data_IF_796888852815
#
_entry.id   IF_796888852815
#
_cell.length_a   1.000
_cell.length_b   1.000
_cell.length_c   1.000
_cell.angle_alpha   90.00
_cell.angle_beta   90.00
_cell.angle_gamma   90.00
#
_symmetry.space_group_name_H-M   'P 1'
#
loop_
_entity.id
_entity.type
_entity.pdbx_description
1 polymer ?
#
# COMPACT_ATOMS: atom_id res chain seq x y z
N UNK A 1 12.72 -25.06 37.51
CA UNK A 1 11.99 -23.80 37.65
C UNK A 1 13.58 -22.66 37.07
N UNK A 2 13.15 -22.07 36.52
CA UNK A 2 13.76 -21.59 35.58
C UNK A 2 14.25 -20.06 36.62
N UNK A 3 15.22 -19.45 37.57
CA UNK A 3 15.59 -18.88 38.57
C UNK A 3 14.92 -17.36 38.18
N UNK A 4 14.56 -16.90 38.75
CA UNK A 4 13.95 -15.11 39.49
C UNK A 4 15.02 -14.10 38.48
N UNK A 5 16.29 -15.05 38.86
CA UNK A 5 17.88 -13.93 38.63
C UNK A 5 18.19 -14.26 36.96
N UNK A 6 17.83 -14.91 36.02
CA UNK A 6 17.59 -14.94 34.98
C UNK A 6 16.88 -13.97 34.11
N UNK A 7 15.38 -13.82 34.76
CA UNK A 7 14.89 -12.81 34.30
C UNK A 7 15.06 -11.64 34.80
N UNK A 8 15.46 -11.84 35.61
CA UNK A 8 16.39 -10.17 36.07
C UNK A 8 17.39 -9.89 34.93
N UNK A 9 18.11 -11.05 34.71
CA UNK A 9 19.30 -10.62 33.80
C UNK A 9 18.89 -9.78 32.51
N UNK A 10 17.06 -10.29 32.58
CA UNK A 10 17.04 -10.01 31.12
C UNK A 10 16.39 -8.65 30.92
N UNK A 11 16.37 -8.19 32.12
CA UNK A 11 15.68 -6.93 32.35
C UNK A 11 16.95 -5.64 32.12
N UNK A 12 17.85 -6.40 32.92
CA UNK A 12 18.85 -5.08 32.40
C UNK A 12 19.54 -4.92 31.12
N UNK A 13 18.89 -4.26 30.60
CA UNK A 13 19.29 -3.68 28.51
C UNK A 13 20.26 -3.76 28.51
N UNK A 14 21.97 -4.15 29.39
CA UNK A 14 23.15 -5.14 29.15
C UNK A 14 23.10 -5.82 29.12
N UNK A 15 22.86 -6.59 27.32
CA UNK A 15 22.39 -7.75 26.71
C UNK A 15 23.60 -9.16 26.90
N UNK A 16 24.95 -8.52 27.35
CA UNK A 16 26.13 -9.45 27.44
C UNK A 16 26.81 -9.30 28.77
N UNK A 17 25.96 -9.76 30.18
CA UNK A 17 25.97 -9.74 30.99
C UNK A 17 27.10 -11.25 31.19
N UNK A 18 27.92 -11.61 32.01
CA UNK A 18 28.71 -12.54 32.05
C UNK A 18 27.97 -13.85 33.12
N UNK A 19 26.71 -13.47 33.73
CA UNK A 19 25.33 -13.75 34.14
C UNK A 19 25.04 -14.96 32.93
N UNK A 20 24.68 -14.45 31.77
CA UNK A 20 23.55 -14.67 31.13
C UNK A 20 24.24 -15.89 30.01
N UNK A 21 25.80 -15.36 29.78
CA UNK A 21 26.17 -16.61 29.12
C UNK A 21 26.50 -17.94 29.69
N UNK A 22 27.07 -17.48 31.63
CA UNK A 22 27.26 -18.61 32.14
C UNK A 22 25.70 -18.85 32.38
N UNK A 23 24.64 -18.98 32.66
CA UNK A 23 23.46 -19.54 32.63
C UNK A 23 23.15 -20.07 31.05
N UNK A 24 23.55 -19.49 29.91
CA UNK A 24 23.44 -20.29 28.81
C UNK A 24 24.14 -21.38 28.83
N UNK A 25 25.74 -21.65 29.35
CA UNK A 25 26.50 -22.50 29.29
C UNK A 25 25.58 -23.55 30.25
N UNK A 26 25.01 -23.30 31.14
CA UNK A 26 24.45 -24.67 32.19
C UNK A 26 23.43 -25.31 31.44
N UNK A 27 22.49 -24.06 30.53
CA UNK A 27 21.53 -24.79 30.28
C UNK A 27 22.04 -25.58 28.84
N UNK A 28 23.30 -25.24 27.86
CA UNK A 28 23.80 -26.05 27.01
C UNK A 28 24.12 -27.86 27.46
N UNK A 29 25.06 -27.49 28.71
CA UNK A 29 25.34 -28.93 29.70
C UNK A 29 24.13 -29.57 29.63
N UNK A 30 22.97 -28.81 30.06
CA UNK A 30 21.59 -29.79 30.44
C UNK A 30 21.03 -29.78 29.23
N UNK A 31 21.17 -29.92 28.17
CA UNK A 31 20.73 -29.82 27.05
C UNK A 31 19.15 -29.20 26.57
N UNK A 32 18.92 -28.35 27.41
CA UNK A 32 17.61 -27.46 27.58
C UNK A 32 17.62 -26.43 26.55
N UNK A 33 18.41 -26.45 25.83
CA UNK A 33 18.24 -25.03 24.89
C UNK A 33 16.68 -24.27 24.40
N UNK A 34 16.30 -25.24 23.98
CA UNK A 34 15.37 -25.33 23.13
C UNK A 34 13.79 -24.26 24.33
N UNK A 35 14.35 -24.47 25.67
CA UNK A 35 13.07 -24.41 26.93
C UNK A 35 13.74 -22.74 27.08
N UNK A 36 15.08 -22.66 27.02
CA UNK A 36 15.83 -21.02 27.06
C UNK A 36 15.10 -20.49 26.32
N UNK A 37 15.44 -20.57 24.90
CA UNK A 37 14.67 -20.09 23.67
C UNK A 37 13.52 -19.77 24.12
N UNK A 38 12.29 -20.34 24.43
CA UNK A 38 11.20 -19.94 24.19
C UNK A 38 11.12 -19.19 25.41
N UNK A 39 11.64 -19.33 26.83
CA UNK A 39 11.50 -18.39 27.29
C UNK A 39 11.80 -16.77 27.18
N UNK A 40 12.57 -16.69 26.51
CA UNK A 40 13.36 -15.76 25.67
C UNK A 40 12.68 -15.02 24.75
N UNK A 41 12.01 -15.32 23.80
CA UNK A 41 11.25 -15.24 22.94
C UNK A 41 10.11 -14.47 23.31
N UNK A 42 9.40 -15.08 24.70
CA UNK A 42 8.55 -15.08 25.26
C UNK A 42 8.62 -13.58 26.16
N UNK A 43 9.25 -13.37 26.66
CA UNK A 43 10.22 -12.05 27.57
C UNK A 43 10.03 -11.11 26.51
N UNK A 44 10.65 -11.04 25.49
CA UNK A 44 10.95 -9.86 24.75
C UNK A 44 9.57 -9.48 23.71
N UNK A 45 8.63 -10.77 23.66
CA UNK A 45 7.26 -10.63 22.86
C UNK A 45 6.73 -9.66 24.22
N UNK A 46 6.63 -9.92 25.32
CA UNK A 46 5.98 -9.25 26.09
C UNK A 46 6.04 -7.95 26.90
N UNK A 47 7.63 -7.85 26.63
CA UNK A 47 7.66 -6.82 26.39
C UNK A 47 7.38 -5.58 25.01
N UNK A 48 7.20 -5.66 24.04
CA UNK A 48 7.46 -4.96 23.12
C UNK A 48 5.70 -4.93 22.90
N UNK A 49 5.29 -5.71 23.17
CA UNK A 49 3.18 -5.66 23.35
C UNK A 49 3.09 -4.77 24.47
N UNK A 50 3.62 -4.99 25.23
CA UNK A 50 3.57 -3.87 26.51
C UNK A 50 4.23 -2.18 26.40
N UNK A 51 5.40 -2.03 25.59
CA UNK A 51 5.81 -0.95 25.11
C UNK A 51 4.69 -0.28 23.79
N UNK A 52 3.90 -1.31 22.93
CA UNK A 52 3.09 -0.81 22.23
C UNK A 52 1.65 -0.28 22.99
N UNK A 53 1.50 -1.17 24.02
CA UNK A 53 0.33 0.09 25.49
C UNK A 53 0.60 1.08 25.54
N UNK A 54 1.86 0.80 25.78
CA UNK A 54 2.08 2.48 26.22
C UNK A 54 1.91 3.55 25.43
N UNK A 55 2.72 3.40 24.13
CA UNK A 55 2.47 4.03 23.46
C UNK A 55 1.12 4.62 22.94
N UNK A 56 0.04 3.96 23.00
CA UNK A 56 -1.37 4.01 22.62
C UNK A 56 -2.04 4.49 24.06
N UNK A 57 -1.58 4.42 24.83
CA UNK A 57 -1.89 4.95 26.53
C UNK A 57 -1.48 6.31 26.70
N UNK A 58 -0.27 6.54 26.10
CA UNK A 58 0.63 7.74 26.72
C UNK A 58 0.41 8.92 26.25
N UNK A 59 -0.50 9.36 25.55
CA UNK A 59 -1.17 10.64 24.74
C UNK A 59 -2.20 10.86 24.00
N UNK A 60 -3.16 11.20 23.91
CA UNK A 60 -4.54 10.97 23.43
C UNK A 60 -4.56 11.85 22.05
N UNK A 61 -3.57 13.29 22.14
CA UNK A 61 -3.51 13.67 21.06
C UNK A 61 -2.61 13.22 19.96
N UNK A 62 -1.87 11.99 20.31
CA UNK A 62 -0.90 11.66 18.89
C UNK A 62 -1.82 10.51 18.05
N UNK A 63 -1.06 10.98 16.98
CA UNK A 63 -2.20 9.85 15.86
C UNK A 63 -1.53 8.98 15.86
N UNK A 64 -2.71 8.19 14.74
CA UNK A 64 -1.73 6.46 14.52
C UNK A 64 -0.54 6.62 13.63
N UNK A 65 -0.67 7.73 13.02
CA UNK A 65 0.86 8.15 12.26
C UNK A 65 2.21 8.25 13.26
N UNK A 66 1.82 9.13 14.52
CA UNK A 66 2.93 8.65 15.33
C UNK A 66 3.37 7.91 15.84
N UNK A 67 2.02 7.06 16.30
CA UNK A 67 2.39 5.42 17.27
C UNK A 67 3.06 4.74 16.47
N UNK A 68 2.76 4.79 15.07
CA UNK A 68 3.28 3.64 14.05
C UNK A 68 4.75 3.99 13.73
N UNK A 69 5.14 5.28 13.56
CA UNK A 69 6.69 5.94 13.88
C UNK A 69 7.46 4.95 15.00
N UNK A 70 6.58 5.39 16.18
CA UNK A 70 7.63 5.21 17.39
C UNK A 70 7.72 3.74 17.25
N UNK A 71 6.72 2.88 17.69
CA UNK A 71 6.61 1.79 17.24
C UNK A 71 7.46 0.58 16.12
N UNK A 72 7.64 1.53 15.38
CA UNK A 72 8.47 0.87 14.01
C UNK A 72 10.10 1.29 14.42
N UNK A 73 10.36 2.05 15.12
CA UNK A 73 11.77 2.69 15.62
C UNK A 73 12.38 1.31 16.45
N UNK A 74 11.24 1.72 17.96
CA UNK A 74 11.35 0.66 18.83
C UNK A 74 11.18 -0.89 18.39
N UNK A 75 10.87 -1.31 16.85
CA UNK A 75 10.92 -2.65 16.42
C UNK A 75 12.38 -2.77 15.81
N UNK A 76 12.73 -2.32 15.34
CA UNK A 76 14.04 -1.88 14.58
C UNK A 76 15.34 -1.45 15.59
N UNK A 77 14.78 -0.56 16.74
CA UNK A 77 16.30 -0.98 17.85
C UNK A 77 16.47 -2.16 18.12
N UNK A 78 14.97 -2.56 18.36
CA UNK A 78 15.28 -4.03 19.27
C UNK A 78 15.61 -4.98 18.24
N UNK A 79 15.29 -5.20 17.08
CA UNK A 79 16.30 -5.83 15.43
C UNK A 79 17.35 -5.71 15.97
N UNK A 80 18.06 -4.68 15.83
CA UNK A 80 19.47 -4.23 15.61
C UNK A 80 20.25 -4.96 17.23
N UNK A 81 19.99 -4.86 18.36
CA UNK A 81 20.28 -4.88 19.88
C UNK A 81 19.68 -6.78 19.70
N UNK A 82 19.04 -7.08 19.34
CA UNK A 82 18.80 -8.66 19.73
C UNK A 82 19.71 -9.49 18.26
N UNK A 83 19.46 -8.97 17.63
CA UNK A 83 20.82 -9.36 16.42
C UNK A 83 22.07 -9.75 17.07
N UNK A 84 23.00 -8.69 17.83
CA UNK A 84 24.20 -8.66 18.39
C UNK A 84 24.27 -9.75 19.58
N UNK A 85 23.42 -10.24 20.14
CA UNK A 85 23.02 -10.67 21.33
C UNK A 85 22.67 -12.36 21.21
N UNK A 86 21.36 -12.56 20.27
CA UNK A 86 21.54 -14.31 19.82
C UNK A 86 22.51 -14.58 18.78
N UNK A 87 23.16 -13.77 17.99
CA UNK A 87 24.27 -14.22 17.90
C UNK A 87 25.43 -14.86 18.36
N UNK A 88 25.72 -14.09 19.60
CA UNK A 88 26.55 -14.32 20.95
C UNK A 88 26.20 -15.79 21.62
N UNK A 89 24.66 -15.56 22.07
CA UNK A 89 23.86 -16.65 22.10
C UNK A 89 23.86 -17.80 21.78
N UNK A 90 23.28 -17.87 20.44
CA UNK A 90 22.35 -18.82 19.89
C UNK A 90 23.43 -19.36 18.18
N UNK A 91 24.78 -19.67 18.27
CA UNK A 91 25.78 -19.97 17.44
C UNK A 91 25.00 -21.06 16.25
N UNK A 92 24.30 -21.86 16.77
CA UNK A 92 23.46 -23.12 16.15
C UNK A 92 22.58 -22.83 15.51
N UNK A 93 22.15 -21.61 15.70
CA UNK A 93 20.29 -21.57 15.00
C UNK A 93 20.94 -19.80 14.22
N UNK A 94 19.89 -20.35 13.51
CA UNK A 94 19.65 -19.38 12.08
C UNK A 94 18.55 -17.77 13.04
N UNK A 95 19.86 -16.93 13.62
CA UNK A 95 18.84 -15.72 14.05
C UNK A 95 17.98 -14.80 13.16
N UNK A 96 18.06 -14.94 12.42
CA UNK A 96 17.12 -14.22 11.10
C UNK A 96 15.59 -15.00 11.13
N UNK A 97 15.83 -16.37 11.54
CA UNK A 97 14.52 -17.07 11.91
C UNK A 97 14.08 -16.53 13.17
N UNK A 98 14.74 -16.44 13.76
CA UNK A 98 14.39 -16.39 15.69
C UNK A 98 13.34 -14.90 15.50
N UNK A 99 14.57 -14.12 15.35
CA UNK A 99 13.87 -12.38 14.83
C UNK A 99 12.78 -12.36 14.08
N UNK A 100 12.32 -12.75 12.89
CA UNK A 100 11.01 -13.04 12.32
C UNK A 100 10.03 -13.68 12.79
N UNK A 101 10.20 -14.47 14.03
CA UNK A 101 9.25 -15.42 14.66
C UNK A 101 8.94 -14.59 15.92
N UNK A 102 9.67 -13.59 16.20
CA UNK A 102 9.50 -12.95 17.68
C UNK A 102 8.71 -11.70 17.14
N UNK A 103 9.13 -10.76 15.71
CA UNK A 103 8.07 -9.64 15.18
C UNK A 103 7.17 -10.40 15.14
N UNK A 104 6.71 -11.45 14.23
CA UNK A 104 5.63 -12.31 13.01
C UNK A 104 4.79 -12.41 15.15
N UNK A 105 4.78 -12.79 15.92
CA UNK A 105 4.37 -12.90 17.33
C UNK A 105 3.80 -12.05 17.80
N UNK A 106 5.03 -11.09 17.89
CA UNK A 106 4.42 -9.90 18.43
C UNK A 106 3.52 -8.89 17.36
N UNK A 107 3.74 -8.80 16.57
CA UNK A 107 2.85 -8.21 15.10
C UNK A 107 1.16 -8.52 15.74
N UNK A 108 1.10 -9.74 14.99
CA UNK A 108 -0.46 -10.81 15.08
C UNK A 108 -0.25 -10.47 16.77
N UNK A 109 -0.10 -10.47 18.32
CA UNK A 109 -0.80 -10.37 19.57
C UNK A 109 -0.68 -8.62 19.96
N UNK A 110 -0.82 -7.99 18.84
CA UNK A 110 -0.69 -6.84 19.54
C UNK A 110 -2.60 -6.27 19.89
N UNK A 111 -2.53 -5.67 20.90
CA UNK A 111 -3.72 -4.95 21.47
C UNK A 111 -3.61 -3.84 22.19
N UNK A 112 -4.60 -2.66 21.52
CA UNK A 112 -5.61 -3.23 20.36
C UNK A 112 -4.35 -3.57 18.76
N UNK A 113 -4.88 -4.43 18.03
CA UNK A 113 -4.62 -4.83 17.03
C UNK A 113 -4.11 -3.40 15.95
N UNK A 114 -3.14 -3.60 15.43
CA UNK A 114 -2.95 -2.36 14.20
C UNK A 114 -4.33 -2.31 12.85
N UNK A 115 -4.48 -3.29 12.63
CA UNK A 115 -5.86 -3.32 12.09
C UNK A 115 -7.30 -2.72 12.50
N UNK A 116 -7.14 -2.82 13.52
CA UNK A 116 -8.14 -2.02 14.26
C UNK A 116 -7.91 -0.96 14.39
N UNK A 117 -6.75 -0.18 14.70
CA UNK A 117 -6.47 1.03 14.70
C UNK A 117 -6.72 1.73 13.29
N UNK A 118 -6.10 1.11 12.07
CA UNK A 118 -6.17 1.53 10.79
C UNK A 118 -7.56 2.13 10.58
N UNK A 119 -8.29 0.80 10.99
CA UNK A 119 -9.81 1.06 10.38
C UNK A 119 -10.55 1.91 11.11
N UNK A 120 -9.51 2.48 12.58
CA UNK A 120 -10.71 3.83 13.49
C UNK A 120 -10.17 4.86 12.97
N UNK A 121 -8.82 4.90 12.22
CA UNK A 121 -8.46 6.20 11.85
C UNK A 121 -9.08 6.43 10.78
N UNK A 122 -8.79 5.44 9.73
CA UNK A 122 -9.89 5.60 8.39
C UNK A 122 -11.29 6.10 8.51
N UNK A 123 -11.84 5.98 9.33
CA UNK A 123 -13.56 6.52 9.85
C UNK A 123 -13.03 8.18 9.94
N UNK A 124 -12.21 8.71 10.57
CA UNK A 124 -12.07 9.58 10.71
C UNK A 124 -11.78 10.45 9.96
N UNK A 125 -10.78 10.43 8.64
CA UNK A 125 -10.56 10.81 7.34
C UNK A 125 -10.90 11.37 6.93
N UNK A 126 -11.32 12.54 6.09
CA UNK A 126 -11.81 12.59 4.67
C UNK A 126 -10.94 12.44 3.66
N UNK A 127 -10.09 12.49 3.33
CA UNK A 127 -8.93 11.53 2.19
C UNK A 127 -8.54 10.52 2.92
N UNK A 128 -9.59 9.08 2.69
CA UNK A 128 -8.73 7.71 3.12
C UNK A 128 -7.62 7.38 2.21
N UNK A 129 -7.45 7.53 1.25
CA UNK A 129 -6.33 6.92 0.07
C UNK A 129 -5.22 7.75 1.23
N UNK A 130 -5.06 9.11 1.26
CA UNK A 130 -4.09 9.26 1.13
C UNK A 130 -3.59 9.14 3.13
N UNK A 131 -4.36 9.26 3.25
CA UNK A 131 -3.60 8.63 4.74
C UNK A 131 -3.36 7.10 4.88
N UNK A 132 -3.89 5.93 3.90
CA UNK A 132 -3.50 4.77 4.16
C UNK A 132 -2.09 5.01 2.97
N UNK A 133 -1.69 5.83 2.64
CA UNK A 133 -0.33 6.08 1.73
C UNK A 133 0.70 6.23 2.63
N UNK A 134 0.40 7.50 3.61
CA UNK A 134 1.11 8.06 4.59
C UNK A 134 1.69 6.81 5.58
N UNK A 135 0.77 5.98 6.21
CA UNK A 135 0.63 4.43 6.98
C UNK A 135 1.56 3.90 6.35
N UNK A 136 1.13 3.66 4.75
CA UNK A 136 2.13 2.26 4.37
C UNK A 136 3.45 2.79 4.02
N UNK A 137 3.83 4.22 3.85
CA UNK A 137 5.25 4.55 3.82
C UNK A 137 5.97 5.04 4.68
N UNK A 138 5.41 4.48 6.17
CA UNK A 138 6.29 4.83 7.24
C UNK A 138 6.40 2.93 7.32
N UNK A 139 5.15 2.11 7.03
CA UNK A 139 5.77 0.67 7.26
C UNK A 139 6.83 0.53 5.77
N UNK A 140 6.69 0.66 4.93
CA UNK A 140 8.21 0.61 3.57
C UNK A 140 9.21 1.25 4.44
N UNK A 141 9.43 1.98 5.11
CA UNK A 141 10.88 2.00 5.87
C UNK A 141 11.22 1.73 6.35
N UNK A 142 10.46 0.61 7.28
CA UNK A 142 10.64 -0.29 8.52
C UNK A 142 11.06 -1.49 7.56
N UNK A 143 10.09 -1.97 6.15
CA UNK A 143 10.60 -3.04 5.63
C UNK A 143 11.99 -3.45 4.86
N UNK A 144 12.42 -1.89 4.06
CA UNK A 144 13.01 -1.65 3.61
C UNK A 144 14.57 -1.27 4.70
N UNK A 145 14.32 -0.79 5.89
CA UNK A 145 15.46 -0.92 6.88
C UNK A 145 16.03 -2.62 7.22
N UNK A 146 14.78 -3.60 7.27
CA UNK A 146 14.64 -5.14 7.66
C UNK A 146 15.47 -5.85 6.63
N UNK A 147 15.01 -5.22 5.08
CA UNK A 147 15.90 -6.13 4.18
C UNK A 147 16.83 -4.97 3.85
N UNK A 148 17.64 -4.63 4.46
CA UNK A 148 19.27 -3.94 4.27
C UNK A 148 19.64 -4.80 5.24
N UNK A 149 19.14 -5.32 6.33
CA UNK A 149 19.89 -5.16 7.42
C UNK A 149 20.22 -7.58 7.32
N UNK A 150 19.14 -7.36 7.15
CA UNK A 150 19.08 -8.96 6.27
C UNK A 150 20.16 -9.42 5.60
N UNK A 151 20.10 -8.62 4.52
CA UNK A 151 20.96 -8.82 3.07
C UNK A 151 22.19 -8.61 3.71
N UNK A 152 22.60 -7.60 4.69
CA UNK A 152 23.97 -7.60 5.48
C UNK A 152 24.74 -8.48 5.51
N UNK A 153 23.80 -9.28 6.63
CA UNK A 153 24.08 -10.78 7.26
C UNK A 153 23.96 -12.00 6.33
N UNK A 154 23.20 -12.17 5.51
CA UNK A 154 22.67 -13.59 4.74
C UNK A 154 21.93 -13.19 3.64
N UNK A 155 22.61 -13.05 2.39
CA UNK A 155 21.60 -12.85 1.52
C UNK A 155 20.91 -13.72 1.04
N UNK A 156 21.11 -14.58 1.21
CA UNK A 156 20.32 -16.16 1.27
C UNK A 156 18.99 -16.70 1.99
N UNK A 157 18.69 -15.59 3.14
CA UNK A 157 18.14 -15.84 3.93
C UNK A 157 16.88 -14.79 4.13
N UNK A 158 16.84 -13.82 2.68
CA UNK A 158 15.66 -12.92 2.15
C UNK A 158 14.39 -14.08 1.74
N UNK A 159 14.62 -15.19 1.07
CA UNK A 159 13.48 -16.33 0.93
C UNK A 159 13.30 -17.14 1.55
N UNK A 160 13.87 -17.27 2.81
CA UNK A 160 12.97 -17.79 3.76
C UNK A 160 11.84 -17.95 4.45
N UNK A 161 11.60 -18.85 4.68
CA UNK A 161 9.91 -19.41 4.64
C UNK A 161 9.31 -17.95 5.71
N UNK A 162 10.36 -18.21 6.91
CA UNK A 162 10.31 -17.28 8.13
C UNK A 162 10.29 -15.32 8.03
N UNK A 163 11.01 -14.89 6.68
CA UNK A 163 11.14 -14.00 6.44
C UNK A 163 9.85 -13.20 5.84
N UNK A 164 9.51 -14.56 4.36
CA UNK A 164 7.99 -14.58 3.97
C UNK A 164 6.89 -14.26 4.82
N UNK A 165 6.62 -14.94 6.17
CA UNK A 165 5.98 -14.85 6.82
C UNK A 165 5.72 -13.29 7.93
N UNK A 166 7.06 -12.74 8.04
CA UNK A 166 6.99 -11.56 8.84
C UNK A 166 6.80 -10.28 7.62
N UNK A 167 7.35 -10.25 6.42
CA UNK A 167 6.33 -9.57 5.46
C UNK A 167 5.30 -9.63 5.28
N UNK A 168 4.55 -10.85 5.49
CA UNK A 168 3.09 -10.76 4.98
C UNK A 168 2.21 -10.36 6.05
N UNK A 169 3.05 -10.87 7.28
CA UNK A 169 2.48 -9.98 8.41
C UNK A 169 2.50 -8.69 8.86
N UNK A 170 3.52 -7.93 8.12
CA UNK A 170 3.66 -6.53 8.28
C UNK A 170 2.49 -5.85 7.88
N UNK A 171 2.70 -6.45 6.54
CA UNK A 171 1.59 -5.89 5.42
C UNK A 171 -0.13 -6.22 5.54
N UNK A 172 -0.31 -7.39 6.29
CA UNK A 172 -1.76 -7.86 6.58
C UNK A 172 -2.39 -6.96 7.04
N UNK A 173 -2.25 -5.68 8.07
CA UNK A 173 -3.62 -4.65 8.51
C UNK A 173 -3.60 -4.19 7.15
N UNK A 174 -2.76 -4.05 6.15
CA UNK A 174 -3.27 -3.10 4.48
C UNK A 174 -3.95 -4.06 3.95
N UNK A 175 -4.29 -5.15 3.70
CA UNK A 175 -4.74 -5.93 2.50
C UNK A 175 -6.34 -5.93 2.61
N UNK A 176 -6.71 -5.65 3.50
CA UNK A 176 -8.54 -5.30 3.42
C UNK A 176 -8.75 -4.38 2.88
N UNK A 177 -8.09 -2.78 2.69
CA UNK A 177 -8.37 -1.63 2.26
C UNK A 177 -7.75 -1.54 0.67
N UNK A 178 -6.74 -2.35 0.54
CA UNK A 178 -6.12 -2.65 -0.49
C UNK A 178 -7.23 -3.22 -1.63
N UNK A 179 -7.82 -4.44 -1.16
CA UNK A 179 -8.85 -5.20 -1.75
C UNK A 179 -9.86 -4.44 -1.89
N UNK A 180 -10.77 -3.40 -0.99
CA UNK A 180 -11.24 -2.30 -1.67
C UNK A 180 -11.12 -1.06 -2.17
N UNK A 181 -9.99 -1.20 -2.95
CA UNK A 181 -9.22 0.30 -3.56
C UNK A 181 -9.61 0.96 -5.12
N UNK A 182 -10.33 -0.05 -5.57
CA UNK A 182 -11.44 -0.19 -6.59
C UNK A 182 -12.32 1.40 -6.10
N UNK A 183 -12.83 0.73 -5.31
CA UNK A 183 -14.44 1.51 -4.64
C UNK A 183 -14.04 2.77 -3.72
N UNK A 184 -12.38 2.70 -3.07
CA UNK A 184 -12.54 4.06 -2.46
C UNK A 184 -11.60 4.92 -3.18
N UNK A 185 -10.61 4.80 -4.78
CA UNK A 185 -10.26 5.57 -6.01
C UNK A 185 -11.39 6.12 -6.27
N UNK A 186 -12.69 4.99 -7.02
CA UNK A 186 -14.12 5.59 -7.55
C UNK A 186 -14.54 6.79 -6.60
N UNK A 187 -14.67 6.57 -5.23
CA UNK A 187 -15.37 7.40 -4.60
C UNK A 187 -14.49 8.52 -4.39
N UNK A 188 -13.21 8.50 -4.31
CA UNK A 188 -12.63 10.27 -4.24
C UNK A 188 -12.44 10.85 -5.81
N UNK A 189 -12.55 9.82 -6.84
CA UNK A 189 -12.09 10.46 -8.37
C UNK A 189 -13.96 10.91 -8.78
N UNK A 190 -14.55 10.69 -8.29
CA UNK A 190 -16.81 11.10 -8.13
C UNK A 190 -16.34 12.36 -7.54
N UNK A 191 -16.05 12.20 -6.25
CA UNK A 191 -16.17 13.55 -5.45
C UNK A 191 -15.37 14.60 -5.89
N UNK A 192 -14.07 14.75 -6.40
CA UNK A 192 -13.18 15.60 -7.27
C UNK A 192 -13.83 15.98 -8.55
N UNK A 193 -14.64 15.03 -9.38
CA UNK A 193 -15.30 15.24 -10.03
C UNK A 193 -16.80 16.51 -10.38
N UNK A 194 -17.06 16.52 -8.67
CA UNK A 194 -18.52 17.07 -8.47
C UNK A 194 -18.00 18.88 -7.92
N UNK A 195 -16.46 18.40 -8.16
CA UNK A 195 -16.36 20.35 -7.82
C UNK A 195 -16.50 20.46 -9.15
N UNK A 196 -16.61 20.22 -10.45
CA UNK A 196 -16.43 20.77 -11.70
C UNK A 196 -17.52 21.65 -11.67
N UNK A 197 -18.25 22.38 -11.80
CA UNK A 197 -19.46 22.98 -12.31
C UNK A 197 -19.73 22.99 -13.31
N UNK A 198 -21.04 22.74 -13.86
CA UNK A 198 -21.27 22.63 -15.23
C UNK A 198 -22.37 23.78 -15.57
N UNK A 199 -22.68 24.79 -16.37
CA UNK A 199 -23.27 25.63 -17.01
C UNK A 199 -24.58 25.10 -17.66
N UNK A 200 -26.19 25.13 -17.24
CA UNK A 200 -27.00 25.31 -17.92
C UNK A 200 -27.39 26.27 -19.54
N UNK A 201 -26.28 27.09 -19.74
CA UNK A 201 -25.80 28.00 -21.47
C UNK A 201 -25.08 27.26 -21.87
N UNK A 202 -25.43 26.94 -22.77
CA UNK A 202 -24.02 26.09 -24.14
C UNK A 202 -23.09 26.71 -24.08
N UNK A 203 -23.12 27.99 -24.18
CA UNK A 203 -21.53 28.88 -24.44
C UNK A 203 -20.94 28.43 -23.30
N UNK A 204 -21.48 28.92 -22.15
CA UNK A 204 -20.45 28.40 -20.76
C UNK A 204 -19.98 26.93 -20.03
N UNK A 205 -21.20 25.88 -21.00
CA UNK A 205 -20.93 24.87 -21.13
C UNK A 205 -20.12 23.98 -21.66
N UNK A 206 -19.83 24.74 -22.73
CA UNK A 206 -18.66 24.07 -23.82
C UNK A 206 -17.36 24.66 -23.10
N UNK A 207 -17.20 26.43 -23.03
CA UNK A 207 -16.69 26.65 -22.35
C UNK A 207 -15.88 25.50 -21.36
N UNK A 208 -16.47 25.74 -20.20
CA UNK A 208 -16.14 24.77 -18.76
C UNK A 208 -15.77 23.51 -19.04
N UNK A 209 -16.35 22.82 -19.94
CA UNK A 209 -16.26 21.19 -20.75
C UNK A 209 -15.04 21.71 -21.00
N UNK A 210 -14.48 22.24 -21.74
CA UNK A 210 -12.93 22.50 -22.25
C UNK A 210 -12.56 22.74 -21.96
N UNK A 211 -12.12 23.15 -20.38
CA UNK A 211 -11.32 23.65 -19.40
C UNK A 211 -11.80 22.70 -18.52
N UNK A 212 -12.76 21.62 -18.54
CA UNK A 212 -12.64 20.70 -17.44
C UNK A 212 -11.48 19.29 -17.86
N UNK A 213 -11.83 19.42 -18.76
CA UNK A 213 -10.60 18.21 -19.87
C UNK A 213 -9.26 17.86 -19.36
N UNK A 214 -8.10 19.47 -18.98
CA UNK A 214 -7.30 19.48 -18.44
C UNK A 214 -7.48 18.61 -17.06
N UNK A 215 -8.15 19.06 -16.24
CA UNK A 215 -8.50 19.04 -15.01
C UNK A 215 -8.32 17.16 -14.24
N UNK A 216 -9.79 17.18 -15.63
CA UNK A 216 -10.07 15.29 -15.59
C UNK A 216 -8.91 14.40 -15.89
N UNK A 217 -7.95 14.96 -16.61
CA UNK A 217 -6.51 13.99 -17.07
C UNK A 217 -5.73 14.25 -15.81
N UNK A 218 -5.42 15.38 -15.13
CA UNK A 218 -4.68 15.29 -14.18
C UNK A 218 -5.18 14.72 -12.61
N UNK A 219 -6.43 14.33 -12.98
CA UNK A 219 -6.91 13.52 -11.64
C UNK A 219 -6.89 12.50 -11.76
N UNK A 220 -6.87 11.59 -12.88
CA UNK A 220 -6.31 10.36 -13.53
C UNK A 220 -4.73 10.07 -13.00
N UNK A 221 -3.85 11.34 -13.49
CA UNK A 221 -2.94 11.13 -13.35
C UNK A 221 -2.67 11.10 -11.62
N UNK A 222 -3.10 11.86 -11.18
CA UNK A 222 -3.01 11.55 -9.24
C UNK A 222 -2.97 10.44 -9.05
N UNK A 223 -4.29 9.53 -8.86
CA UNK A 223 -5.03 8.83 -9.21
C UNK A 223 -4.73 7.08 -9.30
N UNK A 224 -3.51 7.35 -10.44
CA UNK A 224 -1.61 6.75 -11.07
C UNK A 224 -1.11 6.85 -9.83
N UNK A 225 -0.22 7.76 -9.86
CA UNK A 225 0.68 8.46 -8.79
C UNK A 225 0.08 7.59 -7.08
N UNK A 226 -1.17 7.94 -6.78
CA UNK A 226 -1.46 6.95 -5.92
C UNK A 226 -1.53 5.85 -6.25
N UNK A 227 -1.94 5.25 -6.99
CA UNK A 227 -2.06 3.12 -6.79
C UNK A 227 -0.53 3.12 -7.18
N UNK A 228 0.32 3.65 -7.79
CA UNK A 228 1.85 3.47 -7.40
C UNK A 228 2.52 2.92 -5.68
N UNK A 229 1.94 4.47 -5.17
CA UNK A 229 3.00 4.50 -3.96
C UNK A 229 1.86 3.32 -2.83
N UNK A 230 0.59 3.33 -3.29
CA UNK A 230 -0.19 2.22 -2.33
C UNK A 230 -0.33 0.78 -2.71
N UNK A 231 0.13 0.64 -3.69
CA UNK A 231 0.08 -0.88 -4.17
C UNK A 231 1.30 -1.17 -5.31
N UNK A 232 2.06 -0.43 -5.21
CA UNK A 232 3.76 -0.81 -6.25
C UNK A 232 3.10 -1.05 -7.38
N UNK A 233 2.09 -0.62 -7.93
CA UNK A 233 1.34 -1.11 -9.42
C UNK A 233 0.56 -2.34 -9.57
N UNK A 234 0.51 -3.61 -8.05
CA UNK A 234 -0.23 -4.23 -8.36
C UNK A 234 -1.79 -3.92 -7.96
N UNK A 235 -1.94 -3.19 -7.89
CA UNK A 235 -3.57 -2.50 -7.84
C UNK A 235 -4.11 -1.98 -9.06
N UNK A 236 -3.14 -1.89 -10.25
CA UNK A 236 -3.94 -1.59 -11.66
C UNK A 236 -4.86 -2.20 -12.48
N UNK A 237 -5.83 -3.38 -11.60
CA UNK A 237 -6.75 -3.49 -11.98
C UNK A 237 -7.83 -3.01 -11.49
N UNK A 238 -7.94 -2.63 -10.59
CA UNK A 238 -8.97 -1.58 -9.56
C UNK A 238 -8.71 -0.23 -9.65
N UNK A 239 -7.83 0.40 -10.16
CA UNK A 239 -7.23 1.38 -10.90
C UNK A 239 -8.53 1.58 -12.01
N UNK A 240 -8.16 0.72 -13.51
CA UNK A 240 -9.14 0.55 -14.14
C UNK A 240 -10.03 0.43 -14.34
N UNK A 241 -11.06 -0.38 -13.27
CA UNK A 241 -12.53 0.01 -13.06
C UNK A 241 -12.77 0.83 -12.29
N UNK A 242 -12.37 1.63 -11.41
CA UNK A 242 -12.21 2.79 -10.69
C UNK A 242 -12.32 4.31 -11.90
N UNK A 243 -11.30 4.10 -12.52
CA UNK A 243 -11.54 5.15 -13.58
C UNK A 243 -12.47 4.46 -14.80
N UNK A 244 -12.87 3.60 -15.45
CA UNK A 244 -13.73 3.17 -15.81
C UNK A 244 -15.51 3.83 -15.27
N UNK A 245 -15.51 3.98 -13.93
CA UNK A 245 -16.76 4.17 -13.72
C UNK A 245 -16.36 5.95 -13.67
N UNK A 246 -15.34 6.47 -13.06
CA UNK A 246 -15.27 8.05 -13.20
C UNK A 246 -15.55 8.45 -14.44
N UNK A 247 -14.53 7.91 -15.81
CA UNK A 247 -15.22 8.41 -17.35
C UNK A 247 -16.43 8.08 -17.94
N UNK A 248 -17.38 7.48 -17.17
CA UNK A 248 -18.75 7.34 -17.56
C UNK A 248 -19.48 7.86 -16.69
N UNK A 249 -18.82 8.52 -15.80
CA UNK A 249 -19.46 9.59 -14.89
C UNK A 249 -19.17 10.76 -15.86
N UNK A 250 -17.87 11.19 -15.90
CA UNK A 250 -17.87 12.57 -17.16
C UNK A 250 -18.31 12.43 -18.43
N UNK A 251 -18.52 11.03 -19.01
CA UNK A 251 -19.41 11.13 -20.28
C UNK A 251 -21.34 11.57 -19.68
N UNK A 252 -21.23 11.92 -18.72
CA UNK A 252 -22.47 11.87 -18.53
C UNK A 252 -22.56 14.02 -18.62
N UNK A 253 -21.80 14.23 -18.68
CA UNK A 253 -21.49 15.75 -18.93
C UNK A 253 -21.55 16.56 -20.55
N UNK A 254 -21.17 15.32 -21.26
CA UNK A 254 -21.46 15.48 -22.49
C UNK A 254 -22.80 14.85 -23.10
N UNK A 255 -23.50 13.98 -22.48
CA UNK A 255 -24.29 13.51 -22.69
C UNK A 255 -25.51 15.05 -22.15
N UNK A 256 -25.11 15.93 -21.36
CA UNK A 256 -26.18 16.99 -20.65
C UNK A 256 -25.63 17.92 -22.22
N UNK A 257 -24.37 18.28 -22.82
CA UNK A 257 -24.27 19.20 -23.63
C UNK A 257 -25.08 19.01 -24.81
N UNK A 258 -24.97 17.60 -24.94
CA UNK A 258 -25.80 17.31 -26.44
C UNK A 258 -27.48 17.33 -26.17
N UNK A 259 -27.86 17.37 -24.78
CA UNK A 259 -29.44 17.99 -24.61
C UNK A 259 -29.84 19.12 -24.88
N UNK A 260 -28.79 20.09 -24.55
CA UNK A 260 -28.75 21.64 -24.27
C UNK A 260 -28.68 21.83 -25.59
N UNK A 261 -27.75 21.04 -26.61
CA UNK A 261 -27.97 21.54 -28.15
C UNK A 261 -29.33 20.90 -28.59
N UNK A 262 -29.99 19.97 -28.75
CA UNK A 262 -31.17 19.49 -29.08
C UNK A 262 -32.14 19.91 -28.78
N UNK A 263 -31.98 20.51 -27.55
CA UNK A 263 -33.69 21.36 -26.85
C UNK A 263 -33.47 22.64 -27.71
N UNK A 264 -32.47 23.47 -27.84
CA UNK A 264 -31.80 24.98 -28.68
C UNK A 264 -32.82 24.55 -30.48
N UNK A 265 -31.94 23.36 -30.61
CA UNK A 265 -32.74 22.89 -32.23
C UNK A 265 -33.58 22.54 -32.42
N UNK A 266 -35.10 22.75 -31.61
CA UNK A 266 -36.22 22.06 -31.71
C UNK A 266 -37.03 23.72 -31.94
N UNK A 267 -36.43 24.25 -31.00
CA UNK A 267 -36.85 25.79 -30.80
C UNK A 267 -36.20 26.50 -31.87
N UNK A 268 -36.68 26.63 -33.58
CA UNK A 268 -36.48 27.80 -34.51
C UNK A 268 -36.94 28.86 -33.69
N UNK A 269 -36.25 29.47 -33.14
CA UNK A 269 -36.29 31.09 -33.87
C UNK A 269 -35.84 31.52 -34.89
N UNK A 270 -36.08 32.53 -35.55
CA UNK A 270 -36.41 32.83 -36.64
C UNK A 270 -35.11 33.72 -37.28
N UNK A 271 -34.27 33.62 -36.01
CA UNK A 271 -32.82 34.46 -35.81
C UNK A 271 -31.56 33.68 -36.76
N UNK A 272 -31.48 34.08 -37.62
CA UNK A 272 -29.81 33.45 -38.25
C UNK A 272 -28.32 33.47 -38.06
N UNK A 273 -28.82 34.74 -36.40
CA UNK A 273 -26.76 35.19 -35.75
C UNK A 273 -27.11 34.07 -34.82
N UNK A 274 -28.22 33.59 -34.14
CA UNK A 274 -28.05 32.48 -33.29
C UNK A 274 -27.46 31.19 -34.16
N UNK A 275 -28.25 30.64 -35.21
CA UNK A 275 -27.53 29.90 -36.07
C UNK A 275 -26.34 29.85 -36.44
N UNK A 276 -25.38 30.87 -35.89
CA UNK A 276 -23.93 30.76 -36.69
C UNK A 276 -23.13 30.80 -35.28
N UNK A 277 -23.84 31.13 -33.96
CA UNK A 277 -23.19 30.79 -32.71
C UNK A 277 -23.31 29.48 -32.56
N UNK A 278 -24.68 28.91 -32.64
CA UNK A 278 -24.47 27.64 -32.35
C UNK A 278 -23.79 26.44 -33.12
N UNK A 279 -23.57 27.02 -34.47
CA UNK A 279 -22.47 26.41 -35.47
C UNK A 279 -21.30 26.08 -34.78
N UNK A 280 -20.77 27.41 -34.41
CA UNK A 280 -19.45 27.80 -33.77
C UNK A 280 -19.60 26.83 -32.64
N UNK A 281 -20.04 26.66 -31.68
CA UNK A 281 -20.07 26.14 -30.21
C UNK A 281 -20.56 24.57 -30.71
N UNK A 282 -20.78 24.27 -31.51
CA UNK A 282 -20.78 22.80 -31.77
C UNK A 282 -19.41 22.31 -32.55
N UNK A 283 -18.72 23.08 -33.10
CA UNK A 283 -17.49 23.01 -33.86
C UNK A 283 -16.53 22.77 -32.94
N UNK A 284 -16.48 23.92 -31.37
CA UNK A 284 -15.81 23.74 -29.97
C UNK A 284 -15.90 22.13 -29.44
N UNK A 285 -17.20 21.87 -29.32
CA UNK A 285 -17.63 20.67 -28.55
C UNK A 285 -17.22 19.72 -29.04
N UNK A 286 -17.04 19.86 -30.79
CA UNK A 286 -16.47 18.10 -31.51
C UNK A 286 -14.93 18.43 -30.89
N UNK A 287 -14.13 19.67 -31.18
CA UNK A 287 -12.89 19.52 -31.31
C UNK A 287 -12.43 19.31 -29.47
N UNK A 288 -13.49 19.24 -28.63
CA UNK A 288 -13.30 19.26 -27.48
C UNK A 288 -13.67 17.50 -26.85
N UNK A 289 -14.24 17.00 -27.45
CA UNK A 289 -14.57 15.39 -27.57
C UNK A 289 -13.09 14.88 -28.45
N UNK A 290 -13.29 15.50 -28.92
CA UNK A 290 -11.15 15.02 -30.22
C UNK A 290 -10.07 15.12 -28.78
N UNK A 291 -9.86 16.40 -28.65
CA UNK A 291 -8.53 16.00 -27.11
C UNK A 291 -9.24 15.09 -26.53
N UNK A 292 -10.36 15.11 -26.02
CA UNK A 292 -10.80 14.11 -25.12
C UNK A 292 -10.16 12.61 -25.48
N UNK A 293 -10.69 11.89 -26.65
CA UNK A 293 -10.18 10.99 -27.10
C UNK A 293 -8.43 11.14 -27.69
N UNK A 294 -8.32 11.75 -28.12
CA UNK A 294 -6.57 11.48 -28.17
C UNK A 294 -5.82 11.58 -26.64
N UNK A 295 -6.38 12.08 -26.09
CA UNK A 295 -5.87 11.86 -24.28
C UNK A 295 -6.23 10.76 -23.49
N UNK A 296 -7.78 9.75 -24.33
CA UNK A 296 -7.64 8.73 -23.77
C UNK A 296 -6.44 7.52 -24.31
N UNK A 297 -6.38 7.56 -25.62
CA UNK A 297 -5.52 7.16 -26.71
C UNK A 297 -3.99 7.06 -25.66
N UNK A 298 -3.60 8.16 -25.50
CA UNK A 298 -2.21 8.33 -25.08
C UNK A 298 -1.84 7.78 -23.55
N UNK A 299 -3.27 8.10 -22.49
CA UNK A 299 -3.30 7.16 -21.07
C UNK A 299 -3.10 5.58 -21.43
N UNK A 300 -4.05 5.01 -22.58
CA UNK A 300 -3.80 3.17 -22.97
C UNK A 300 -2.25 2.85 -23.11
N UNK A 301 -1.91 3.88 -23.92
CA UNK A 301 -0.59 3.44 -24.32
C UNK A 301 0.41 3.60 -22.92
N UNK A 302 0.02 4.39 -22.38
CA UNK A 302 1.00 4.62 -21.33
C UNK A 302 0.67 3.62 -19.69
N UNK A 303 -0.61 3.22 -19.69
CA UNK A 303 -1.57 2.44 -18.76
C UNK A 303 -0.67 0.32 -19.07
N UNK A 304 -0.73 0.57 -20.72
CA UNK A 304 -0.36 -0.67 -21.18
C UNK A 304 1.50 -0.59 -20.59
N UNK A 305 2.30 -0.17 -21.30
CA UNK A 305 3.60 0.14 -20.94
C UNK A 305 3.97 -0.07 -19.28
N UNK A 306 2.69 0.78 -17.93
CA UNK A 306 3.60 0.24 -17.02
C UNK A 306 2.92 -0.07 -16.17
N UNK A 307 2.11 -1.17 -16.92
CA UNK A 307 1.39 -2.48 -16.15
C UNK A 307 2.49 -3.71 -17.36
N UNK A 308 3.34 -3.50 -18.42
CA UNK A 308 4.26 -4.66 -18.67
C UNK A 308 5.48 -4.48 -17.72
N UNK A 309 5.42 -2.95 -17.33
CA UNK A 309 7.03 -2.90 -16.77
C UNK A 309 6.76 -3.04 -15.11
N UNK A 310 6.03 -3.24 -14.73
CA UNK A 310 5.42 -4.25 -13.22
C UNK A 310 5.68 -5.40 -13.09
N UNK A 311 5.11 -5.82 -14.64
CA UNK A 311 4.92 -7.63 -14.40
C UNK A 311 6.59 -8.14 -14.98
N UNK A 312 6.84 -6.97 -15.63
CA UNK A 312 8.62 -7.31 -15.67
C UNK A 312 9.36 -7.68 -14.25
N UNK A 313 9.01 -6.54 -13.56
CA UNK A 313 9.82 -6.07 -11.92
C UNK A 313 9.02 -7.52 -11.10
N UNK A 314 8.32 -7.86 -11.07
CA UNK A 314 7.14 -9.33 -10.37
C UNK A 314 7.84 -10.51 -10.94
N UNK A 315 8.39 -10.15 -12.28
CA UNK A 315 9.11 -11.58 -13.10
C UNK A 315 8.03 -12.41 -13.83
N UNK A 316 6.69 -11.69 -14.39
CA UNK A 316 5.94 -12.42 -14.79
C UNK A 316 6.41 -13.02 -16.18
N UNK A 317 7.37 -12.24 -17.38
CA UNK A 317 7.68 -12.10 -18.37
C UNK A 317 9.06 -13.01 -18.23
N UNK A 318 9.70 -13.38 -17.83
CA UNK A 318 10.78 -14.40 -17.90
C UNK A 318 10.39 -15.78 -17.14
N UNK A 319 11.03 -16.54 -17.99
CA UNK A 319 10.04 -18.19 -17.35
C UNK A 319 11.95 -18.85 -16.66
N UNK A 320 13.30 -18.15 -17.41
CA UNK A 320 14.58 -18.55 -17.61
C UNK A 320 14.88 -17.85 -16.83
N UNK A 321 14.95 -18.12 -15.31
CA UNK A 321 16.25 -18.05 -14.39
C UNK A 321 16.26 -17.77 -13.29
N UNK A 322 16.14 -18.96 -12.13
CA UNK A 322 16.36 -18.90 -10.87
C UNK A 322 16.69 -17.33 -9.97
N UNK A 323 16.08 -16.54 -10.38
CA UNK A 323 15.98 -14.92 -9.35
C UNK A 323 15.41 -15.27 -8.10
N UNK A 324 16.64 -15.41 -7.38
CA UNK A 324 16.16 -15.37 -5.95
C UNK A 324 15.25 -13.78 -5.75
N UNK A 325 13.83 -14.27 -6.03
CA UNK A 325 12.70 -13.14 -5.46
C UNK A 325 12.87 -12.62 -4.13
N UNK A 326 13.29 -11.66 -4.19
CA UNK A 326 13.27 -11.04 -2.78
C UNK A 326 11.74 -10.76 -2.47
N UNK A 327 11.48 -12.11 -1.11
CA UNK A 327 10.43 -11.87 -0.43
C UNK A 327 9.95 -10.16 -0.48
N UNK A 328 10.76 -9.27 -0.10
CA UNK A 328 10.31 -7.73 0.27
C UNK A 328 10.24 -7.10 -0.77
N UNK A 329 9.80 -7.58 -2.46
CA UNK A 329 9.37 -7.35 -3.53
C UNK A 329 8.21 -8.18 -4.25
N UNK A 330 7.91 -9.05 -3.78
CA UNK A 330 6.85 -9.55 -4.06
C UNK A 330 5.39 -9.09 -3.57
N UNK A 331 5.48 -8.22 -3.66
CA UNK A 331 3.83 -6.85 -3.38
C UNK A 331 2.72 -7.41 -4.21
N UNK A 332 2.77 -8.38 -4.74
CA UNK A 332 1.52 -9.21 -5.36
C UNK A 332 1.02 -10.63 -4.57
N UNK A 333 2.01 -11.47 -3.98
CA UNK A 333 2.39 -12.31 -2.92
C UNK A 333 1.70 -11.70 -1.43
N UNK A 334 2.13 -10.23 -1.52
CA UNK A 334 2.13 -9.39 0.04
C UNK A 334 0.50 -8.91 0.24
N UNK A 335 0.18 -8.25 -0.76
CA UNK A 335 -0.80 -7.10 -0.97
C UNK A 335 -2.18 -7.99 -1.56
N UNK A 336 -1.88 -8.30 -2.60
CA UNK A 336 -3.17 -8.74 -3.26
C UNK A 336 -3.78 -10.46 -2.91
N UNK A 337 -4.83 -10.57 -3.27
CA UNK A 337 -5.83 -11.87 -2.63
C UNK A 337 -5.41 -12.71 -3.88
N UNK A 338 -5.66 -14.27 -3.41
CA UNK A 338 -5.36 -14.95 -4.44
C UNK A 338 -6.17 -15.01 -5.65
N UNK A 339 -7.24 -14.22 -5.58
CA UNK A 339 -8.22 -14.11 -6.59
C UNK A 339 -7.89 -12.89 -7.28
N UNK A 340 -7.30 -11.77 -6.73
CA UNK A 340 -7.26 -10.03 -7.36
C UNK A 340 -5.79 -10.88 -8.65
N UNK A 341 -5.27 -11.77 -7.82
CA UNK A 341 -3.47 -11.66 -7.85
C UNK A 341 -4.11 -12.59 -9.21
N UNK A 342 -4.73 -13.88 -9.54
CA UNK A 342 -4.70 -14.26 -10.90
C UNK A 342 -5.79 -13.85 -11.70
N UNK A 343 -6.75 -12.18 -11.81
CA UNK A 343 -6.83 -11.63 -12.49
C UNK A 343 -5.99 -10.76 -12.97
N UNK A 344 -4.54 -10.18 -12.22
CA UNK A 344 -3.68 -9.53 -12.36
C UNK A 344 -2.82 -10.20 -13.88
N UNK A 345 -2.78 -11.53 -12.97
CA UNK A 345 -1.83 -12.52 -14.04
C UNK A 345 -2.57 -12.65 -15.57
N UNK A 346 -3.67 -12.77 -15.55
CA UNK A 346 -4.88 -12.61 -16.63
C UNK A 346 -4.33 -11.31 -17.55
N UNK A 347 -4.59 -10.44 -16.58
CA UNK A 347 -4.45 -9.18 -17.41
C UNK A 347 -3.05 -8.92 -17.87
N UNK A 348 -1.85 -9.14 -17.46
CA UNK A 348 -0.74 -9.28 -17.84
C UNK A 348 -0.34 -10.59 -19.20
N UNK A 349 -1.09 -11.54 -19.15
CA UNK A 349 -0.81 -12.25 -19.88
C UNK A 349 -1.58 -12.24 -21.51
N UNK A 350 -3.26 -11.21 -21.31
CA UNK A 350 -3.81 -10.79 -22.34
C UNK A 350 -2.84 -9.30 -23.00
N UNK A 351 -1.65 -8.91 -22.45
CA UNK A 351 -1.66 -7.84 -22.90
C UNK A 351 -0.21 -8.34 -23.42
N UNK A 352 0.48 -9.37 -22.94
CA UNK A 352 1.34 -10.35 -24.05
C UNK A 352 1.12 -10.60 -25.54
N UNK A 353 -0.06 -10.69 -25.73
CA UNK A 353 -0.67 -11.79 -27.00
C UNK A 353 -1.14 -10.54 -28.05
N UNK A 354 -1.45 -9.44 -27.14
CA UNK A 354 -1.72 -7.99 -27.63
C UNK A 354 -0.57 -7.31 -28.11
#
# INVERSE_FOLDING_TARGET
MISPRLIAAFNTQSLVTDVALMYMKIFKDLRRLSTLQKHYHNFQKNQLIQQWKQIVECDPEETLIDWLNNFHDILLSTWHSQMTCCQQLLPDSSVIQVLSELLVDVLTNLDPSLAFCIDAGMKLQSNRLQYLIELKQITDRLVKSLEISIHSIEPKELNSAHVILLVKTIYAPYRPHIERYDSLEEQQLVASLKTLTMSEDIIDCVRLLGDSVSKVFCFIQEAESRCQQLTQGCGYIGLLRALEGFLVEYSGNFRCLLRLFRNKMQFKDENPIDDWSLFQQSLQATQIIGEVLMQLENLEILYTGNIREVGRKLGYYSPTEEHYVNAFHTYDDVLLSPGAKREFQQLITKLQEG
#
